data_IF_858878388812
#
_entry.id   IF_858878388812
#
_cell.length_a   1.000
_cell.length_b   1.000
_cell.length_c   1.000
_cell.angle_alpha   90.00
_cell.angle_beta   90.00
_cell.angle_gamma   90.00
#
_symmetry.space_group_name_H-M   'P 1'
#
loop_
_entity.id
_entity.type
_entity.pdbx_description
1 polymer ?
#
# COMPACT_ATOMS: atom_id res chain seq x y z
N UNK A 1 -0.19 -5.67 32.85
CA UNK A 1 -0.68 -6.43 31.45
C UNK A 1 0.74 -7.67 30.85
N UNK A 2 1.61 -7.58 31.49
CA UNK A 2 2.73 -7.94 30.89
C UNK A 2 3.53 -9.64 31.81
N UNK A 3 2.38 -10.34 31.57
CA UNK A 3 2.98 -11.33 32.30
C UNK A 3 2.05 -13.04 31.92
N UNK A 4 1.08 -12.79 31.04
CA UNK A 4 0.43 -13.77 29.83
C UNK A 4 1.00 -13.76 28.63
N UNK A 5 2.17 -12.68 28.15
CA UNK A 5 2.64 -13.04 26.29
C UNK A 5 3.76 -13.62 26.69
N UNK A 6 4.43 -13.83 27.75
CA UNK A 6 5.60 -14.51 27.63
C UNK A 6 5.56 -16.47 27.83
N UNK A 7 4.38 -16.76 28.20
CA UNK A 7 4.27 -17.99 28.42
C UNK A 7 3.81 -18.69 26.98
N UNK A 8 3.21 -17.79 26.24
CA UNK A 8 3.02 -18.57 24.95
C UNK A 8 4.29 -18.91 23.65
N UNK A 9 5.34 -17.97 24.15
CA UNK A 9 6.61 -17.60 23.17
C UNK A 9 7.36 -19.33 23.26
N UNK A 10 7.42 -19.71 24.66
CA UNK A 10 8.34 -21.08 24.49
C UNK A 10 8.30 -23.05 24.52
N UNK A 11 7.10 -22.43 23.40
CA UNK A 11 6.16 -24.02 23.46
C UNK A 11 6.47 -24.67 22.04
N UNK A 12 8.12 -25.32 21.86
CA UNK A 12 8.54 -25.49 20.61
C UNK A 12 7.73 -26.05 19.26
N UNK A 13 6.73 -26.96 20.20
CA UNK A 13 6.04 -27.80 19.27
C UNK A 13 5.19 -26.44 18.58
N UNK A 14 4.42 -26.09 19.14
CA UNK A 14 3.51 -25.05 18.56
C UNK A 14 3.86 -23.70 18.02
N UNK A 15 4.75 -23.63 17.58
CA UNK A 15 5.64 -22.60 16.56
C UNK A 15 6.25 -23.39 15.36
N UNK A 16 6.32 -24.95 15.33
CA UNK A 16 6.96 -25.48 14.57
C UNK A 16 5.76 -25.59 13.89
N UNK A 17 4.15 -26.43 14.74
CA UNK A 17 3.43 -26.18 13.71
C UNK A 17 3.06 -24.67 12.95
N UNK A 18 2.99 -23.84 13.84
CA UNK A 18 2.14 -22.55 12.95
C UNK A 18 3.33 -21.94 12.24
N UNK A 19 4.12 -22.42 11.79
CA UNK A 19 5.48 -22.45 10.99
C UNK A 19 5.26 -23.17 9.56
N UNK A 20 4.95 -24.19 9.92
CA UNK A 20 4.78 -25.31 8.45
C UNK A 20 3.99 -24.97 7.24
N UNK A 21 4.55 -24.83 6.35
CA UNK A 21 4.21 -24.43 5.30
C UNK A 21 2.90 -25.85 4.79
N UNK A 22 1.54 -25.27 4.70
CA UNK A 22 0.74 -26.38 3.69
C UNK A 22 -0.28 -25.69 2.59
N UNK A 23 -0.31 -24.51 2.68
CA UNK A 23 -1.47 -23.80 1.56
C UNK A 23 -0.74 -23.23 0.30
N UNK A 24 -1.29 -23.32 -0.44
CA UNK A 24 -0.57 -22.66 -1.49
C UNK A 24 -1.04 -20.93 -1.50
N UNK A 25 -0.04 -21.13 -2.11
CA UNK A 25 0.12 -19.31 -2.32
C UNK A 25 -0.98 -18.38 -3.02
N UNK A 26 -2.04 -17.59 -2.24
CA UNK A 26 -2.94 -17.14 -3.50
C UNK A 26 -2.53 -16.06 -3.92
N UNK A 27 -1.65 -15.33 -3.49
CA UNK A 27 -0.98 -14.27 -3.95
C UNK A 27 -0.08 -14.66 -5.25
N UNK A 28 0.16 -15.47 -4.96
CA UNK A 28 1.23 -16.21 -6.63
C UNK A 28 1.20 -17.34 -6.03
N UNK A 29 0.74 -17.84 -7.28
CA UNK A 29 0.45 -19.42 -7.88
C UNK A 29 2.03 -20.15 -7.94
N UNK A 30 2.93 -19.45 -8.11
CA UNK A 30 4.27 -20.16 -8.41
C UNK A 30 5.51 -20.07 -7.34
N UNK A 31 4.81 -19.16 -6.23
CA UNK A 31 5.69 -18.68 -4.98
C UNK A 31 5.35 -20.26 -3.68
N UNK A 32 6.27 -20.33 -3.05
CA UNK A 32 6.24 -21.12 -1.69
C UNK A 32 5.36 -21.11 -1.32
N UNK A 33 4.80 -22.61 -0.44
CA UNK A 33 3.54 -22.10 0.07
C UNK A 33 3.60 -21.36 1.02
N UNK A 34 2.37 -20.93 1.90
CA UNK A 34 2.62 -20.49 3.21
C UNK A 34 2.04 -21.29 4.54
N UNK A 35 3.23 -20.80 5.05
CA UNK A 35 3.00 -21.69 6.78
C UNK A 35 1.17 -21.00 7.50
N UNK A 36 0.82 -21.67 8.11
CA UNK A 36 -0.58 -21.42 8.76
C UNK A 36 -0.27 -20.04 9.97
N UNK A 37 0.98 -19.26 10.07
CA UNK A 37 1.16 -18.15 10.81
C UNK A 37 0.96 -17.02 9.57
N UNK A 38 1.54 -17.53 8.44
CA UNK A 38 1.39 -16.12 7.43
C UNK A 38 -0.13 -16.61 6.76
N UNK A 39 -1.02 -17.34 6.97
CA UNK A 39 -2.27 -17.02 6.44
C UNK A 39 -3.12 -16.68 7.67
N UNK A 40 -2.89 -16.72 8.92
CA UNK A 40 -3.64 -16.07 10.33
C UNK A 40 -3.12 -14.69 10.15
N UNK A 41 -2.17 -13.91 9.65
CA UNK A 41 -1.84 -13.10 9.75
C UNK A 41 -2.77 -12.30 8.26
N UNK A 42 -2.87 -12.80 7.40
CA UNK A 42 -4.37 -12.60 6.04
C UNK A 42 -5.47 -11.92 6.82
N UNK A 43 -6.13 -13.03 7.90
CA UNK A 43 -7.19 -12.84 8.41
C UNK A 43 -7.20 -11.49 9.00
N UNK A 44 -5.87 -10.79 9.22
CA UNK A 44 -5.90 -8.88 9.74
C UNK A 44 -5.10 -8.17 8.74
N UNK A 45 -5.31 -8.65 7.31
CA UNK A 45 -4.50 -7.56 6.06
C UNK A 45 -5.41 -6.44 6.14
N UNK A 46 -5.39 -5.45 6.49
CA UNK A 46 -5.31 -3.92 6.56
C UNK A 46 -5.10 -4.01 4.66
N UNK A 47 -5.98 -3.79 3.78
CA UNK A 47 -5.88 -3.83 2.45
C UNK A 47 -6.15 -2.13 2.26
N UNK A 48 -5.32 -1.71 2.04
CA UNK A 48 -4.74 -0.45 1.62
C UNK A 48 -5.67 -0.20 0.03
N UNK A 49 -6.82 0.53 0.34
CA UNK A 49 -7.72 0.69 -0.76
C UNK A 49 -7.59 2.12 -1.49
N UNK A 50 -6.63 3.07 -0.90
CA UNK A 50 -6.83 4.23 -1.37
C UNK A 50 -5.94 3.99 -2.67
N UNK A 51 -6.40 4.64 -3.23
CA UNK A 51 -5.80 5.06 -4.82
C UNK A 51 -5.16 5.89 -4.77
N UNK A 52 -4.32 6.40 -4.21
CA UNK A 52 -3.01 8.60 -3.82
C UNK A 52 -2.14 7.84 -4.44
N UNK A 53 -1.54 8.62 -5.42
CA UNK A 53 -0.30 9.42 -6.02
C UNK A 53 0.30 9.99 -5.37
N UNK A 54 1.20 10.67 -4.27
CA UNK A 54 1.93 11.90 -4.12
C UNK A 54 3.24 11.57 -4.37
N UNK A 55 3.79 13.08 -5.13
CA UNK A 55 5.17 12.97 -5.75
C UNK A 55 5.34 14.51 -5.14
N UNK A 56 7.08 14.24 -4.88
CA UNK A 56 7.39 15.64 -4.49
C UNK A 56 8.02 15.94 -6.03
N UNK A 57 7.58 17.27 -6.52
CA UNK A 57 7.55 17.75 -8.14
C UNK A 57 8.33 18.72 -8.19
N UNK A 58 9.38 18.76 -7.41
CA UNK A 58 10.68 19.90 -7.31
C UNK A 58 10.91 19.75 -8.79
N UNK A 59 11.26 21.02 -9.21
CA UNK A 59 10.97 21.23 -11.04
C UNK A 59 12.53 21.01 -11.46
N UNK A 60 12.55 19.49 -11.51
CA UNK A 60 13.49 19.42 -12.67
C UNK A 60 12.95 19.94 -14.17
N UNK A 61 13.58 20.60 -14.54
CA UNK A 61 13.35 21.69 -16.22
C UNK A 61 13.34 20.99 -17.17
N UNK A 62 12.06 20.80 -17.51
CA UNK A 62 11.25 20.06 -18.77
C UNK A 62 10.50 20.14 -18.81
N UNK A 63 9.82 20.63 -19.26
CA UNK A 63 7.82 21.11 -20.13
C UNK A 63 8.00 19.84 -20.74
N UNK A 64 7.37 18.70 -20.38
CA UNK A 64 6.34 18.22 -20.89
C UNK A 64 5.00 17.74 -20.27
N UNK A 65 3.83 18.52 -20.99
CA UNK A 65 2.75 18.39 -21.09
C UNK A 65 1.94 19.57 -20.52
N UNK A 66 1.79 21.07 -20.93
CA UNK A 66 1.07 21.72 -20.81
C UNK A 66 0.03 22.29 -19.84
N UNK A 67 0.65 22.03 -18.60
CA UNK A 67 0.00 23.09 -17.64
C UNK A 67 0.55 23.18 -16.71
N UNK A 68 1.15 24.75 -16.74
CA UNK A 68 2.28 25.34 -15.58
C UNK A 68 1.44 25.62 -14.71
N UNK A 69 1.62 24.81 -13.62
CA UNK A 69 1.29 25.05 -11.73
C UNK A 69 1.76 25.62 -11.37
N UNK A 70 1.73 26.69 -10.72
CA UNK A 70 2.50 27.63 -10.22
C UNK A 70 2.34 27.38 -8.86
N UNK A 71 3.85 27.15 -8.85
CA UNK A 71 4.89 26.64 -7.42
C UNK A 71 5.23 27.29 -6.06
N UNK A 72 4.25 28.11 -5.49
CA UNK A 72 4.57 29.40 -4.52
C UNK A 72 3.82 28.28 -2.78
N UNK A 73 3.49 27.52 -3.00
CA UNK A 73 3.37 26.21 -1.83
C UNK A 73 4.23 24.82 -2.16
N UNK A 74 5.17 24.37 -1.46
CA UNK A 74 5.83 23.29 -1.51
C UNK A 74 5.60 22.36 -2.96
N UNK A 75 6.65 22.11 -3.67
CA UNK A 75 6.10 21.10 -5.00
C UNK A 75 5.46 19.99 -4.76
N UNK A 76 4.86 19.75 -3.90
CA UNK A 76 3.76 18.43 -4.15
C UNK A 76 2.99 18.13 -4.98
N UNK A 77 2.52 17.09 -5.51
CA UNK A 77 1.59 17.39 -6.19
C UNK A 77 1.04 15.88 -5.89
N UNK A 78 -0.51 15.94 -6.03
CA UNK A 78 -1.17 15.10 -5.28
C UNK A 78 -2.33 14.37 -6.55
N UNK A 79 -2.27 13.11 -6.90
CA UNK A 79 -3.08 12.48 -7.27
C UNK A 79 -4.21 11.64 -6.68
N UNK A 80 -5.59 11.59 -6.61
CA UNK A 80 -6.34 11.07 -5.94
C UNK A 80 -7.32 10.37 -6.83
N UNK A 81 -7.62 8.88 -7.24
CA UNK A 81 -8.24 8.48 -8.10
C UNK A 81 -9.12 7.16 -7.90
N UNK A 82 -10.52 6.88 -8.46
CA UNK A 82 -11.31 6.25 -8.18
C UNK A 82 -10.72 4.74 -8.56
N UNK A 83 -9.59 4.80 -9.31
CA UNK A 83 -8.85 3.29 -10.33
C UNK A 83 -7.84 2.83 -9.79
N UNK A 84 -7.96 1.70 -9.68
CA UNK A 84 -6.41 1.29 -10.13
C UNK A 84 -5.36 1.74 -11.10
N UNK A 85 -4.30 2.23 -11.05
CA UNK A 85 -3.16 2.61 -11.62
C UNK A 85 -3.06 1.25 -12.77
N UNK A 86 -3.75 0.03 -13.12
CA UNK A 86 -3.46 -1.06 -13.60
C UNK A 86 -4.96 -1.50 -15.00
N UNK A 87 -4.55 -1.81 -16.01
CA UNK A 87 -4.73 -2.20 -16.75
C UNK A 87 -6.42 -2.35 -16.74
N UNK A 88 -6.86 -3.36 -15.90
CA UNK A 88 -7.95 -3.96 -15.49
C UNK A 88 -9.05 -2.43 -15.01
N UNK A 89 -8.66 -1.42 -14.54
CA UNK A 89 -9.66 -0.32 -14.37
C UNK A 89 -9.98 0.34 -15.47
N UNK A 90 -9.09 0.76 -16.65
CA UNK A 90 -9.59 1.15 -18.16
C UNK A 90 -10.57 0.93 -18.63
N UNK A 91 -11.79 -0.40 -18.42
CA UNK A 91 -12.37 -0.30 -19.41
C UNK A 91 -13.83 -0.12 -17.96
N UNK A 92 -13.61 1.28 -17.62
CA UNK A 92 -14.85 1.57 -16.59
C UNK A 92 -14.68 3.00 -16.20
N UNK A 93 -15.67 3.91 -16.10
CA UNK A 93 -16.32 5.00 -15.77
C UNK A 93 -15.18 5.57 -14.86
N UNK A 94 -14.40 6.14 -14.53
CA UNK A 94 -13.08 6.51 -13.77
C UNK A 94 -13.27 8.22 -13.82
N UNK A 95 -12.96 8.50 -12.48
CA UNK A 95 -12.50 9.99 -12.07
C UNK A 95 -11.41 10.00 -11.15
N UNK A 96 -10.99 11.46 -11.55
CA UNK A 96 -9.33 11.93 -10.84
C UNK A 96 -9.41 12.86 -10.04
N UNK A 97 -8.93 13.25 -9.14
CA UNK A 97 -8.93 14.92 -8.51
C UNK A 97 -6.92 14.94 -8.86
N UNK A 98 -6.78 15.86 -9.02
CA UNK A 98 -4.98 16.52 -9.16
C UNK A 98 -5.34 17.65 -8.21
N UNK A 99 -4.44 18.08 -7.45
CA UNK A 99 -4.22 19.07 -6.20
C UNK A 99 -2.71 19.08 -6.49
N UNK A 100 -2.30 20.43 -5.87
CA UNK A 100 -0.54 20.73 -5.55
C UNK A 100 -0.85 21.82 -4.58
N UNK A 101 0.83 21.45 -3.98
CA UNK A 101 0.56 22.80 -2.64
C UNK A 101 0.75 22.05 -1.37
N UNK A 102 0.37 22.75 -0.08
CA UNK A 102 -0.21 22.18 1.16
C UNK A 102 -1.11 21.29 1.18
N UNK A 103 -1.98 20.88 0.47
CA UNK A 103 -3.01 20.13 0.81
C UNK A 103 -2.52 18.83 -0.01
N UNK A 104 -1.00 18.59 -0.81
CA UNK A 104 -0.93 17.59 -1.38
C UNK A 104 0.27 16.73 -0.15
N UNK A 105 1.14 17.93 0.64
CA UNK A 105 1.91 17.74 1.73
C UNK A 105 0.91 17.00 2.62
N UNK A 106 -0.31 17.41 2.96
CA UNK A 106 -1.21 17.01 4.17
C UNK A 106 -1.98 15.75 3.68
N UNK A 107 -1.28 15.19 2.49
CA UNK A 107 -1.73 14.22 2.01
C UNK A 107 -1.17 12.71 2.33
N UNK A 108 0.18 13.06 2.60
CA UNK A 108 1.40 12.15 2.84
C UNK A 108 0.81 11.07 4.36
N UNK A 109 1.37 9.71 4.33
CA UNK A 109 0.77 9.12 5.22
C UNK A 109 1.78 9.40 6.87
N UNK A 110 1.45 9.44 8.02
CA UNK A 110 1.80 9.72 8.83
C UNK A 110 2.64 8.27 9.50
#
# INVERSE_FOLDING_TARGET
>A
VNMLGTCFGRISWINKLLDKSFLPNIMDINSKQMSLRQVGRLLFFKANHRKVIIVDGHQQGGSTSGRDVPTSAGDWQMLVTNFNPADGSSANSNCGLFASGDIALAGLPH
#
